data_IF_264285871222
#
_entry.id   IF_264285871222
#
_cell.length_a   1.000
_cell.length_b   1.000
_cell.length_c   1.000
_cell.angle_alpha   90.00
_cell.angle_beta   90.00
_cell.angle_gamma   90.00
#
_symmetry.space_group_name_H-M   'P 1'
#
loop_
_entity.id
_entity.type
_entity.pdbx_description
1 polymer ?
#
# COMPACT_ATOMS: atom_id res chain seq x y z
N UNK A 1 -1.29 -4.85 27.10
CA UNK A 1 0.35 -4.69 26.78
C UNK A 1 0.77 -3.59 25.85
N UNK A 2 1.36 -2.62 26.36
CA UNK A 2 2.16 -1.63 25.46
C UNK A 2 3.22 -2.10 24.37
N UNK A 3 2.62 -1.87 23.26
CA UNK A 3 3.24 -2.51 21.74
C UNK A 3 4.42 -1.16 21.96
N UNK A 4 5.66 -2.16 21.83
CA UNK A 4 6.55 -1.09 21.50
C UNK A 4 6.96 0.11 20.52
N UNK A 5 7.61 1.22 21.27
CA UNK A 5 7.80 2.19 20.53
C UNK A 5 8.17 1.73 18.68
N UNK A 6 9.13 0.78 18.68
CA UNK A 6 9.64 0.47 17.51
C UNK A 6 8.81 -0.23 16.84
N UNK A 7 7.76 -0.80 16.71
CA UNK A 7 7.04 -1.13 16.08
C UNK A 7 5.77 -0.06 15.29
N UNK A 8 5.26 0.57 15.77
CA UNK A 8 4.20 1.78 15.26
C UNK A 8 6.02 1.95 14.28
N UNK A 9 7.14 2.77 15.12
CA UNK A 9 7.73 3.44 14.04
C UNK A 9 8.08 2.50 12.08
N UNK A 10 8.12 1.39 12.54
CA UNK A 10 8.51 0.96 11.70
C UNK A 10 7.45 0.21 10.49
N UNK A 11 5.84 0.54 11.34
CA UNK A 11 4.73 0.37 10.25
C UNK A 11 4.61 1.59 9.47
N UNK A 12 5.06 3.00 10.20
CA UNK A 12 4.83 4.54 9.89
C UNK A 12 5.95 4.55 9.00
N UNK A 13 7.11 3.81 9.00
CA UNK A 13 8.39 3.97 7.98
C UNK A 13 7.74 3.16 6.26
N UNK A 14 6.87 1.93 6.82
CA UNK A 14 6.16 1.40 5.39
C UNK A 14 5.23 2.00 4.98
N UNK A 15 4.62 2.43 5.50
CA UNK A 15 3.32 3.54 4.91
C UNK A 15 3.96 4.84 4.48
N UNK A 16 5.03 5.41 4.78
CA UNK A 16 6.58 6.13 3.80
C UNK A 16 6.37 6.06 2.58
N UNK A 17 7.14 4.88 2.38
CA UNK A 17 7.92 4.11 1.56
C UNK A 17 6.52 3.25 0.47
N UNK A 18 5.32 3.06 1.06
CA UNK A 18 4.16 2.78 -0.21
C UNK A 18 3.70 3.93 -0.88
N UNK A 19 3.70 4.74 -0.01
CA UNK A 19 3.16 6.31 -0.63
C UNK A 19 4.06 7.24 -1.70
N UNK A 20 5.42 6.98 -1.00
CA UNK A 20 6.36 7.17 -1.79
C UNK A 20 6.14 6.48 -3.56
N UNK A 21 6.40 5.20 -3.15
CA UNK A 21 5.86 4.22 -4.16
C UNK A 21 4.69 4.56 -5.04
N UNK A 22 3.51 5.08 -4.59
CA UNK A 22 2.29 5.47 -5.02
C UNK A 22 2.42 6.63 -5.69
N UNK A 23 3.35 8.01 -5.48
CA UNK A 23 3.80 8.95 -5.85
C UNK A 23 4.65 8.47 -7.12
N UNK A 24 5.10 7.82 -7.62
CA UNK A 24 6.01 7.29 -8.78
C UNK A 24 5.25 6.77 -9.77
N UNK A 25 3.75 5.73 -9.10
CA UNK A 25 2.84 5.18 -10.04
C UNK A 25 2.19 6.35 -11.04
N UNK A 26 1.49 7.26 -10.09
CA UNK A 26 0.76 8.53 -10.69
C UNK A 26 2.05 9.49 -11.40
N UNK A 27 3.32 9.24 -11.47
CA UNK A 27 4.08 9.78 -12.03
C UNK A 27 4.16 9.51 -13.75
N UNK A 28 4.71 7.65 -13.49
CA UNK A 28 4.07 7.63 -14.26
C UNK A 28 2.60 7.16 -15.11
N UNK A 29 2.21 7.08 -14.20
CA UNK A 29 0.23 6.82 -15.08
C UNK A 29 -0.07 8.62 -15.71
N UNK A 30 0.49 9.73 -15.36
CA UNK A 30 0.53 11.37 -16.07
C UNK A 30 1.37 11.66 -17.18
N UNK A 31 2.14 10.68 -17.35
CA UNK A 31 3.58 10.68 -18.28
C UNK A 31 3.16 9.43 -19.67
N UNK A 32 1.71 8.79 -19.67
CA UNK A 32 1.77 7.82 -20.44
C UNK A 32 0.79 8.98 -21.77
N UNK A 33 1.01 8.18 -22.90
CA UNK A 33 1.69 7.50 -23.44
C UNK A 33 3.07 7.87 -23.91
N UNK A 34 3.62 9.11 -23.64
CA UNK A 34 4.91 9.99 -24.42
C UNK A 34 5.81 9.81 -23.56
N UNK A 35 5.64 9.47 -22.24
CA UNK A 35 7.47 9.49 -21.61
C UNK A 35 7.51 8.11 -20.69
N UNK A 36 7.77 7.22 -21.58
CA UNK A 36 7.69 5.98 -20.56
C UNK A 36 9.46 5.73 -20.25
N UNK A 37 9.78 5.96 -19.22
CA UNK A 37 11.00 5.70 -18.62
C UNK A 37 11.25 4.09 -17.97
N UNK A 38 11.26 3.32 -19.23
CA UNK A 38 11.91 1.61 -18.82
C UNK A 38 12.21 1.49 -17.77
N UNK A 39 13.41 1.99 -16.90
CA UNK A 39 14.45 2.10 -15.59
C UNK A 39 13.07 2.14 -14.55
N UNK A 40 12.68 2.93 -14.60
CA UNK A 40 12.13 3.27 -13.33
C UNK A 40 10.78 2.35 -13.50
N UNK A 41 9.79 2.21 -14.86
CA UNK A 41 8.83 1.17 -14.71
C UNK A 41 9.01 -0.27 -14.49
N UNK A 42 10.81 -0.57 -14.44
CA UNK A 42 11.17 -2.04 -13.46
C UNK A 42 11.14 -2.26 -12.44
N UNK A 43 12.14 -0.68 -11.72
CA UNK A 43 12.43 -0.61 -10.38
C UNK A 43 10.84 -0.64 -9.61
N UNK A 44 10.04 -0.15 -9.91
CA UNK A 44 8.65 0.16 -9.49
C UNK A 44 7.88 -1.48 -9.52
N UNK A 45 7.78 -2.06 -10.65
CA UNK A 45 7.57 -3.16 -10.36
C UNK A 45 8.08 -4.39 -9.56
N UNK A 46 10.24 -4.40 -9.64
CA UNK A 46 10.70 -5.03 -8.59
C UNK A 46 10.23 -4.43 -7.17
N UNK A 47 9.93 -3.59 -7.12
CA UNK A 47 9.80 -3.09 -5.83
C UNK A 47 7.78 -3.29 -4.88
N UNK A 48 7.17 -3.39 -6.15
CA UNK A 48 5.81 -3.26 -5.97
C UNK A 48 5.18 -4.38 -4.63
N UNK A 49 5.59 -5.58 -5.25
CA UNK A 49 4.19 -6.69 -4.57
C UNK A 49 5.57 -7.15 -2.82
N UNK A 50 6.61 -6.95 -3.08
CA UNK A 50 7.69 -7.18 -1.99
C UNK A 50 7.21 -5.97 -0.63
N UNK A 51 6.89 -4.75 -1.30
CA UNK A 51 6.62 -3.37 -0.36
C UNK A 51 5.52 -3.59 0.09
N UNK A 52 4.11 -3.78 -0.69
CA UNK A 52 2.92 -3.97 -0.28
C UNK A 52 2.67 -5.39 0.72
N UNK A 53 3.53 -6.61 0.60
CA UNK A 53 3.80 -7.90 1.26
C UNK A 53 4.13 -7.01 3.09
N UNK A 54 5.39 -6.63 3.14
CA UNK A 54 6.13 -6.01 4.15
C UNK A 54 5.47 -5.45 4.53
N UNK A 55 4.35 -4.00 4.13
CA UNK A 55 3.45 -3.36 4.80
C UNK A 55 2.11 -3.66 5.69
N UNK A 56 1.67 -5.13 5.14
CA UNK A 56 0.86 -5.84 5.75
C UNK A 56 1.28 -6.50 6.65
N UNK A 57 2.42 -7.15 6.66
CA UNK A 57 3.25 -8.19 7.67
C UNK A 57 3.26 -7.20 8.93
N UNK A 58 3.73 -6.04 8.74
CA UNK A 58 3.83 -5.03 9.71
C UNK A 58 2.41 -4.48 10.63
N UNK A 59 1.69 -4.73 9.43
CA UNK A 59 0.27 -4.14 9.97
C UNK A 59 -0.41 -5.58 11.18
N UNK A 60 -0.23 -6.69 10.78
CA UNK A 60 -0.04 -7.73 11.16
C UNK A 60 0.17 -8.09 12.32
N UNK A 61 1.59 -7.14 12.61
CA UNK A 61 2.39 -7.29 13.62
C UNK A 61 2.27 -5.96 14.76
N UNK A 62 1.27 -5.40 13.82
CA UNK A 62 1.32 -4.15 15.36
C UNK A 62 -0.28 -3.44 15.23
N UNK A 63 -0.81 -2.97 14.32
CA UNK A 63 -2.13 -2.38 14.45
C UNK A 63 -3.13 -3.71 14.54
N UNK A 64 -3.14 -4.70 14.15
CA UNK A 64 -3.94 -6.08 14.10
C UNK A 64 -4.13 -6.11 14.98
N UNK A 65 -2.85 -6.38 16.11
CA UNK A 65 -3.23 -6.81 17.93
C UNK A 65 -4.08 -6.09 18.79
N UNK A 66 -3.89 -4.53 18.31
CA UNK A 66 -4.52 -3.26 18.84
C UNK A 66 -6.02 -3.59 18.93
N UNK A 67 -6.41 -3.60 17.81
CA UNK A 67 -7.76 -3.93 17.05
C UNK A 67 -8.24 -4.83 17.39
N UNK A 68 -7.72 -6.19 17.45
CA UNK A 68 -8.19 -7.08 18.50
C UNK A 68 -8.10 -7.23 19.70
N UNK A 69 -7.15 -6.66 20.33
CA UNK A 69 -7.63 -6.12 21.77
C UNK A 69 -8.79 -5.25 22.70
N UNK A 70 -9.56 -4.47 21.07
CA UNK A 70 -10.66 -3.88 21.51
C UNK A 70 -11.93 -4.69 22.20
N UNK A 71 -12.46 -3.74 22.78
CA UNK A 71 -13.90 -4.89 23.09
C UNK A 71 -15.10 -3.99 22.28
N UNK A 72 -14.43 -3.46 21.11
CA UNK A 72 -15.27 -2.52 20.26
C UNK A 72 -15.86 -3.38 19.12
N UNK A 73 -17.31 -3.92 18.81
CA UNK A 73 -17.29 -4.80 18.03
C UNK A 73 -17.20 -4.44 16.61
N UNK A 74 -17.56 -3.23 16.45
CA UNK A 74 -17.00 -2.31 14.81
C UNK A 74 -15.39 -2.03 14.53
N UNK A 75 -14.53 -2.64 15.42
CA UNK A 75 -12.93 -2.58 15.28
C UNK A 75 -13.11 -4.51 15.15
N UNK A 76 -13.62 -5.20 15.74
CA UNK A 76 -14.02 -6.20 15.39
C UNK A 76 -13.80 -6.51 13.62
N UNK A 77 -15.23 -5.84 13.34
CA UNK A 77 -15.68 -6.27 11.95
C UNK A 77 -14.45 -5.46 11.16
N UNK A 78 -13.90 -4.20 11.35
CA UNK A 78 -12.87 -3.57 10.84
C UNK A 78 -11.75 -4.67 10.44
N UNK A 79 -11.10 -5.51 11.67
CA UNK A 79 -10.39 -6.47 11.70
C UNK A 79 -10.36 -7.36 10.34
N UNK A 80 -11.87 -7.74 10.52
CA UNK A 80 -11.81 -8.89 9.57
C UNK A 80 -11.76 -8.44 8.12
N UNK A 81 -12.52 -7.00 7.57
CA UNK A 81 -12.19 -6.64 6.58
C UNK A 81 -10.85 -6.32 6.08
N UNK A 82 -10.13 -5.80 6.70
CA UNK A 82 -8.67 -5.28 6.71
C UNK A 82 -7.97 -6.87 6.11
N UNK A 83 -8.29 -7.93 6.74
CA UNK A 83 -7.64 -9.25 6.14
C UNK A 83 -7.97 -9.90 4.72
N UNK A 84 -9.75 -9.38 4.42
CA UNK A 84 -9.99 -9.51 3.38
C UNK A 84 -9.47 -8.46 2.30
N UNK A 85 -9.30 -7.76 2.59
CA UNK A 85 -8.96 -6.42 1.54
C UNK A 85 -7.08 -6.60 1.21
N UNK A 86 -6.07 -7.19 2.45
CA UNK A 86 -5.00 -7.68 1.53
C UNK A 86 -5.19 -8.59 0.98
N UNK A 87 -5.58 -9.63 0.52
CA UNK A 87 -5.64 -10.30 -0.16
C UNK A 87 -5.93 -9.95 -1.55
N UNK A 88 -6.90 -9.18 -1.82
CA UNK A 88 -7.13 -8.48 -3.40
C UNK A 88 -6.02 -7.28 -3.25
N UNK A 89 -5.10 -6.34 -2.30
CA UNK A 89 -4.33 -5.85 -2.51
C UNK A 89 -3.25 -6.34 -2.96
N UNK A 90 -2.65 -7.88 -2.48
CA UNK A 90 -1.96 -8.65 -3.14
C UNK A 90 -2.05 -8.90 -4.88
N UNK A 91 -3.30 -9.32 -5.22
CA UNK A 91 -3.93 -9.17 -6.15
C UNK A 91 -3.55 -8.48 -7.57
N UNK A 92 -4.12 -7.42 -6.95
CA UNK A 92 -3.81 -5.90 -7.79
C UNK A 92 -2.58 -5.64 -7.81
N UNK A 93 -1.64 -5.62 -6.99
CA UNK A 93 -0.23 -5.47 -6.84
C UNK A 93 0.59 -6.53 -8.15
N UNK A 94 0.28 -7.50 -7.92
CA UNK A 94 0.52 -8.26 -9.03
C UNK A 94 0.58 -7.70 -10.14
N UNK A 95 -0.82 -7.58 -10.53
CA UNK A 95 -1.07 -6.74 -11.93
C UNK A 95 -1.11 -5.81 -12.20
N UNK A 96 -0.32 -4.66 -11.22
CA UNK A 96 0.39 -3.49 -11.88
C UNK A 96 1.79 -4.06 -12.17
N UNK A 97 2.46 -4.68 -11.03
CA UNK A 97 3.77 -5.37 -11.36
C UNK A 97 3.93 -5.71 -13.06
N UNK A 98 3.10 -6.77 -13.33
CA UNK A 98 2.81 -6.97 -14.35
C UNK A 98 2.88 -6.30 -15.48
N UNK A 99 1.92 -5.48 -15.38
CA UNK A 99 1.77 -4.17 -16.31
C UNK A 99 3.14 -2.86 -16.93
N UNK A 100 3.86 -2.84 -15.34
CA UNK A 100 5.08 -1.89 -15.14
C UNK A 100 6.43 -2.65 -15.91
N UNK A 101 6.31 -4.34 -15.78
CA UNK A 101 7.21 -4.61 -16.24
C UNK A 101 7.05 -5.28 -18.10
N UNK A 102 5.74 -4.85 -18.52
CA UNK A 102 5.63 -5.29 -19.92
C UNK A 102 5.85 -3.73 -20.25
N UNK A 103 5.49 -3.06 -19.50
CA UNK A 103 5.68 -1.24 -19.97
C UNK A 103 7.45 -1.30 -20.69
N UNK A 104 7.86 -1.87 -19.39
CA UNK A 104 9.88 -1.61 -19.01
C UNK A 104 9.90 -2.20 -20.23
N UNK A 105 9.65 -3.35 -21.26
CA UNK A 105 9.59 -3.94 -22.31
C UNK A 105 9.67 -3.58 -23.54
N UNK A 106 8.46 -2.35 -23.29
CA UNK A 106 8.19 -2.28 -24.78
C UNK A 106 7.18 -3.12 -25.12
N UNK A 107 6.35 -4.28 -24.59
CA UNK A 107 5.54 -4.79 -24.84
C UNK A 107 4.14 -5.40 -24.18
N UNK A 108 3.22 -3.74 -23.82
CA UNK A 108 2.29 -4.06 -22.92
C UNK A 108 1.34 -4.35 -23.90
N UNK A 109 0.07 -5.29 -23.86
CA UNK A 109 -0.76 -5.64 -24.64
C UNK A 109 -1.98 -4.84 -24.25
N UNK A 110 -2.17 -3.90 -23.47
CA UNK A 110 -2.97 -2.92 -22.79
C UNK A 110 -2.51 -1.58 -23.63
N UNK A 111 -3.63 -1.11 -23.79
CA UNK A 111 -3.72 0.54 -24.24
C UNK A 111 -2.72 1.64 -23.17
N UNK A 112 -2.37 2.30 -23.39
CA UNK A 112 -1.72 3.28 -22.78
C UNK A 112 -3.13 3.79 -21.66
N UNK A 113 -4.45 4.21 -21.97
CA UNK A 113 -5.46 4.63 -21.27
C UNK A 113 -5.64 3.27 -20.32
N UNK A 114 -5.84 1.94 -20.48
CA UNK A 114 -5.86 0.81 -19.42
C UNK A 114 -4.76 0.87 -18.74
N UNK A 115 -3.53 0.90 -18.97
CA UNK A 115 -3.01 1.12 -17.97
C UNK A 115 -2.51 2.11 -17.12
N UNK A 116 -2.68 3.37 -17.75
CA UNK A 116 -3.55 4.18 -16.65
C UNK A 116 -4.03 4.31 -15.99
N UNK A 117 -5.33 4.29 -16.06
CA UNK A 117 -6.36 3.71 -15.44
C UNK A 117 -6.29 2.45 -14.08
N UNK A 118 -5.39 1.04 -14.78
CA UNK A 118 -4.81 0.26 -13.62
C UNK A 118 -4.39 0.79 -12.40
N UNK A 119 -2.95 1.72 -12.73
CA UNK A 119 -2.22 2.82 -12.30
C UNK A 119 -3.06 3.67 -10.92
N UNK A 120 -3.55 4.35 -11.44
CA UNK A 120 -4.62 5.23 -11.01
C UNK A 120 -5.63 4.37 -9.93
N UNK A 121 -5.88 3.56 -10.18
CA UNK A 121 -6.98 3.22 -9.18
C UNK A 121 -6.13 1.93 -8.45
N UNK A 122 -5.08 1.66 -8.47
CA UNK A 122 -4.48 0.89 -7.34
C UNK A 122 -3.70 1.70 -6.32
N UNK A 123 -3.14 3.42 -6.89
CA UNK A 123 -1.88 4.06 -6.11
C UNK A 123 -3.42 4.90 -4.99
N UNK A 124 -4.65 5.26 -5.61
CA UNK A 124 -5.74 5.59 -5.26
C UNK A 124 -6.00 4.84 -4.12
N UNK A 125 -6.17 3.90 -4.06
CA UNK A 125 -6.98 2.93 -3.08
C UNK A 125 -5.72 2.64 -2.08
N UNK A 126 -4.65 2.29 -2.51
CA UNK A 126 -3.44 2.43 -1.45
C UNK A 126 -3.25 3.88 -0.37
N UNK A 127 -3.53 4.71 -1.30
CA UNK A 127 -3.84 6.14 -0.29
C UNK A 127 -4.31 6.07 0.71
N UNK A 128 -6.05 5.59 0.21
CA UNK A 128 -7.08 5.65 1.42
C UNK A 128 -6.87 4.32 1.99
N UNK A 129 -6.32 3.04 1.57
CA UNK A 129 -6.21 1.92 3.05
C UNK A 129 -5.02 2.94 4.36
N UNK A 130 -4.16 3.41 3.59
CA UNK A 130 -2.93 4.14 4.25
C UNK A 130 -3.33 5.08 5.41
N UNK A 131 -4.07 5.89 4.85
CA UNK A 131 -4.92 7.07 5.75
C UNK A 131 -5.74 6.48 6.62
N UNK A 132 -6.60 5.85 6.11
CA UNK A 132 -7.44 4.85 7.36
C UNK A 132 -6.83 3.90 7.90
N UNK A 133 -5.92 3.04 7.94
CA UNK A 133 -4.90 2.91 8.94
C UNK A 133 -4.38 3.78 10.11
N UNK A 134 -3.77 4.54 9.63
CA UNK A 134 -3.19 6.01 10.39
C UNK A 134 -4.65 6.35 11.51
N UNK A 135 -5.47 6.39 11.10
CA UNK A 135 -6.75 6.86 11.61
C UNK A 135 -6.92 5.67 12.51
N UNK A 136 -6.98 4.74 12.08
CA UNK A 136 -7.47 3.75 13.56
C UNK A 136 -6.07 3.73 14.14
N UNK A 137 -4.91 3.59 13.74
CA UNK A 137 -4.07 3.47 14.86
C UNK A 137 -3.71 4.46 15.73
N UNK A 138 -4.55 5.86 15.40
CA UNK A 138 -4.49 7.26 16.20
C UNK A 138 -5.46 7.07 17.29
N UNK A 139 -6.81 5.77 16.83
CA UNK A 139 -7.45 5.67 17.72
C UNK A 139 -7.59 4.75 18.89
N UNK A 140 -6.68 3.83 18.44
CA UNK A 140 -6.39 2.72 19.29
C UNK A 140 -5.20 2.39 19.89
N UNK A 141 -3.90 3.38 19.42
CA UNK A 141 -3.18 3.53 19.41
C UNK A 141 -2.53 4.19 20.98
N UNK A 142 -1.32 4.09 21.81
CA UNK A 142 -1.18 4.91 23.26
C UNK A 142 -1.13 6.68 22.94
N UNK A 143 -1.97 7.46 23.48
CA UNK A 143 -1.95 8.76 23.29
C UNK A 143 -0.07 8.90 22.99
N UNK A 144 0.27 10.52 22.49
CA UNK A 144 1.42 10.75 21.87
C UNK A 144 2.40 11.41 23.16
N UNK A 145 3.76 10.93 23.68
CA UNK A 145 4.40 11.13 24.82
C UNK A 145 4.67 12.90 24.01
N UNK A 146 3.26 13.68 24.93
CA UNK A 146 3.88 14.86 24.81
C UNK A 146 5.13 15.45 25.35
N UNK A 147 6.30 15.61 24.50
CA UNK A 147 7.34 16.03 24.75
C UNK A 147 7.47 17.43 25.29
#
# INVERSE_FOLDING_TARGET
MTLPNRHIAALEQSYSELLALCDALETVADNLPHEINARVCRSLADALEPLVARTHQQEEETLFPLLAASQNPQLSRTLARLREEHLADHSTAAEVSEALHDLSAGASKLSPDAVGYLLRSFFESMRRHVLSEQELLAMVGPPPLLH
#
